data_IF_508264977875
#
_entry.id   IF_508264977875
#
_cell.length_a   1.000
_cell.length_b   1.000
_cell.length_c   1.000
_cell.angle_alpha   90.00
_cell.angle_beta   90.00
_cell.angle_gamma   90.00
#
_symmetry.space_group_name_H-M   'P 1'
#
loop_
_entity.id
_entity.type
_entity.pdbx_description
1 polymer ?
#
# COMPACT_ATOMS: atom_id res chain seq x y z
N UNK A 1 12.41 11.62 2.37
CA UNK A 1 11.15 10.73 2.47
C UNK A 1 10.47 11.33 3.97
N UNK A 2 9.46 10.95 3.76
CA UNK A 2 8.08 11.79 4.66
C UNK A 2 7.60 10.61 5.04
N UNK A 3 7.23 10.30 6.35
CA UNK A 3 6.29 9.15 6.95
C UNK A 3 4.78 9.39 7.23
N UNK A 4 3.84 9.83 6.82
CA UNK A 4 2.85 10.24 6.93
C UNK A 4 1.89 8.79 7.79
N UNK A 5 1.18 9.24 9.31
CA UNK A 5 0.98 8.15 9.80
C UNK A 5 -0.54 8.44 9.83
N UNK A 6 -1.65 7.54 9.52
CA UNK A 6 -3.24 7.80 9.42
C UNK A 6 -3.94 6.84 10.60
N UNK A 7 -4.38 6.96 11.72
CA UNK A 7 -4.77 5.93 12.41
C UNK A 7 -5.84 5.93 12.07
N UNK A 8 -6.43 4.67 11.85
CA UNK A 8 -7.66 4.28 11.13
C UNK A 8 -8.27 2.93 11.97
N UNK A 9 -8.60 3.13 13.24
CA UNK A 9 -9.13 1.82 13.66
C UNK A 9 -10.03 1.02 13.12
N UNK A 10 -9.39 -0.94 12.77
CA UNK A 10 -8.93 -1.23 13.42
C UNK A 10 -7.22 -1.32 12.93
N UNK A 11 -7.02 -0.80 12.34
CA UNK A 11 -5.63 -0.48 11.59
C UNK A 11 -4.51 0.89 11.61
N UNK A 12 -3.41 0.52 11.58
CA UNK A 12 -2.85 1.77 11.28
C UNK A 12 -1.91 1.36 9.90
N UNK A 13 -2.65 2.92 9.59
CA UNK A 13 -2.33 3.37 8.06
C UNK A 13 -0.78 4.02 8.42
N UNK A 14 0.58 3.98 7.83
CA UNK A 14 1.78 4.62 7.32
C UNK A 14 1.70 4.48 5.85
N UNK A 15 2.13 5.89 5.37
CA UNK A 15 2.36 6.37 4.41
C UNK A 15 3.86 6.63 3.67
N UNK A 16 4.70 5.76 3.32
CA UNK A 16 5.76 6.09 2.97
C UNK A 16 5.60 7.14 1.67
N UNK A 17 6.03 8.50 1.61
CA UNK A 17 6.45 9.52 0.41
C UNK A 17 7.71 9.56 0.41
N UNK A 18 8.26 9.41 -1.21
CA UNK A 18 9.44 10.34 -1.80
C UNK A 18 9.15 11.48 -2.00
N UNK A 19 8.72 12.43 -1.10
CA UNK A 19 8.64 13.73 -1.62
C UNK A 19 9.41 14.79 -2.77
N UNK A 20 10.57 14.04 -2.92
CA UNK A 20 11.69 14.88 -3.66
C UNK A 20 11.44 13.91 -5.24
N UNK A 21 10.78 12.87 -4.98
CA UNK A 21 10.84 12.11 -6.48
C UNK A 21 12.16 11.62 -6.68
N UNK A 22 12.96 11.52 -6.15
CA UNK A 22 14.35 10.99 -6.75
C UNK A 22 14.78 9.66 -6.67
N UNK A 23 13.76 8.80 -5.85
CA UNK A 23 14.49 7.60 -5.83
C UNK A 23 13.24 6.48 -6.34
N UNK A 24 13.56 6.01 -7.47
CA UNK A 24 12.85 4.82 -8.12
C UNK A 24 12.21 4.07 -7.44
N UNK A 25 10.30 3.40 -7.53
CA UNK A 25 9.45 3.01 -7.32
C UNK A 25 10.20 1.78 -6.42
N UNK A 26 11.68 0.95 -7.37
CA UNK A 26 12.11 0.05 -6.60
C UNK A 26 12.62 0.39 -4.66
N UNK A 27 13.55 1.26 -4.92
CA UNK A 27 14.36 2.19 -4.30
C UNK A 27 13.41 2.12 -2.85
N UNK A 28 12.01 2.99 -3.48
CA UNK A 28 11.08 3.59 -2.19
C UNK A 28 10.50 2.04 -1.71
N UNK A 29 9.99 0.62 -2.02
CA UNK A 29 9.61 -0.37 -2.09
C UNK A 29 10.88 -1.09 -0.88
N UNK A 30 11.70 -0.90 -1.34
CA UNK A 30 12.77 -1.66 -0.69
C UNK A 30 13.15 -0.82 0.60
N UNK A 31 13.20 0.04 0.53
CA UNK A 31 12.83 1.31 2.31
C UNK A 31 11.72 0.72 3.36
N UNK A 32 10.48 0.68 2.03
CA UNK A 32 9.17 0.36 2.83
C UNK A 32 9.43 -0.98 3.28
N UNK A 33 10.06 -2.23 2.52
CA UNK A 33 10.44 -3.31 3.47
C UNK A 33 10.85 -3.11 4.94
N UNK A 34 11.94 -2.52 4.71
CA UNK A 34 13.08 -2.26 5.79
C UNK A 34 12.43 -1.38 6.90
N UNK A 35 11.75 -0.35 7.10
CA UNK A 35 11.12 0.17 8.01
C UNK A 35 9.79 -0.15 8.51
N UNK A 36 8.98 -1.59 7.99
CA UNK A 36 7.41 -2.04 8.07
C UNK A 36 7.65 -2.68 9.36
N UNK A 37 8.90 -3.66 9.43
CA UNK A 37 8.94 -4.58 10.85
C UNK A 37 8.82 -3.99 11.94
N UNK A 38 9.63 -2.47 11.75
CA UNK A 38 9.75 -1.78 13.21
C UNK A 38 8.47 -0.84 13.39
N UNK A 39 7.62 -0.19 12.34
CA UNK A 39 6.46 0.24 12.13
C UNK A 39 5.28 -0.88 12.86
N UNK A 40 4.96 -2.26 12.51
CA UNK A 40 4.29 -2.66 13.11
C UNK A 40 4.36 -3.31 14.43
N UNK A 41 5.69 -3.63 14.50
CA UNK A 41 6.06 -3.88 16.59
C UNK A 41 5.38 -2.36 17.05
N UNK A 42 5.79 -1.47 16.85
CA UNK A 42 5.41 -0.33 17.33
C UNK A 42 3.22 -0.43 17.25
N UNK A 43 2.89 -0.61 16.26
CA UNK A 43 1.50 -0.23 15.86
C UNK A 43 0.96 -1.58 16.43
N UNK A 44 1.07 -3.02 16.01
CA UNK A 44 0.24 -4.06 16.35
C UNK A 44 1.36 -4.53 17.23
N UNK A 45 2.33 -4.62 17.65
CA UNK A 45 3.19 -5.48 18.97
C UNK A 45 3.43 -6.84 17.91
N UNK A 46 3.99 -6.75 17.41
CA UNK A 46 4.20 -7.91 16.16
C UNK A 46 4.81 -7.27 15.24
N UNK A 47 6.42 -8.00 14.51
CA UNK A 47 7.01 -7.34 13.25
C UNK A 47 6.10 -8.10 11.86
N UNK A 48 5.59 -9.10 11.99
CA UNK A 48 4.84 -9.64 10.45
C UNK A 48 3.49 -9.14 10.20
N UNK A 49 3.03 -8.23 11.71
CA UNK A 49 1.63 -7.86 10.96
C UNK A 49 1.43 -6.56 10.32
N UNK A 50 1.82 -6.71 9.16
CA UNK A 50 1.83 -5.68 7.84
C UNK A 50 1.41 -6.02 7.22
N UNK A 51 0.99 -5.39 5.75
CA UNK A 51 0.62 -5.18 4.57
C UNK A 51 1.27 -3.97 4.00
N UNK A 52 2.18 -4.54 2.92
CA UNK A 52 2.70 -3.23 2.08
C UNK A 52 1.80 -3.33 0.62
N UNK A 53 1.85 -2.15 0.40
CA UNK A 53 0.65 -1.95 -0.99
C UNK A 53 1.10 -0.40 -1.70
N UNK A 54 2.29 -1.13 -2.60
CA UNK A 54 2.51 -0.56 -3.95
C UNK A 54 1.99 -0.52 -5.01
N UNK A 55 1.00 0.93 -4.94
CA UNK A 55 0.10 0.92 -6.02
C UNK A 55 0.40 2.46 -6.84
N UNK A 56 1.18 2.23 -8.24
CA UNK A 56 1.69 3.34 -8.92
C UNK A 56 0.29 4.14 -9.29
N UNK A 57 0.40 5.29 -9.09
CA UNK A 57 -0.25 6.78 -9.66
C UNK A 57 -1.72 6.58 -9.51
N UNK A 58 -2.70 5.81 -9.33
CA UNK A 58 -4.37 5.65 -9.25
C UNK A 58 -4.75 6.13 -7.63
N UNK A 59 -4.10 5.63 -6.80
CA UNK A 59 -4.65 5.68 -5.51
C UNK A 59 -4.19 7.13 -4.63
N UNK A 60 -3.19 7.65 -4.87
CA UNK A 60 -2.98 9.17 -4.46
C UNK A 60 -3.31 10.34 -5.34
N UNK A 61 -4.27 11.16 -5.12
CA UNK A 61 -4.44 11.96 -5.60
C UNK A 61 -3.11 13.24 -5.43
N UNK A 62 -2.11 12.73 -5.75
CA UNK A 62 -0.19 13.29 -5.49
C UNK A 62 0.33 12.53 -6.69
N UNK A 63 1.44 13.38 -7.62
CA UNK A 63 2.16 12.64 -8.58
C UNK A 63 3.02 11.65 -7.72
N UNK A 64 3.68 11.72 -6.81
CA UNK A 64 4.65 11.40 -6.00
C UNK A 64 4.65 9.96 -5.80
N UNK A 65 5.74 9.21 -5.78
CA UNK A 65 5.81 7.74 -5.53
C UNK A 65 5.66 7.51 -4.19
N UNK A 66 4.92 6.58 -4.07
CA UNK A 66 4.46 6.54 -2.21
C UNK A 66 4.34 4.90 -2.23
N UNK A 67 4.52 4.32 -0.73
CA UNK A 67 4.03 3.04 -0.59
C UNK A 67 2.94 3.29 0.98
N UNK A 68 1.95 2.26 0.89
CA UNK A 68 1.29 2.28 1.48
C UNK A 68 1.98 1.33 2.60
N UNK A 69 1.83 1.59 4.41
CA UNK A 69 2.25 0.10 5.14
C UNK A 69 0.79 0.10 5.98
N UNK A 70 0.24 -1.30 6.21
CA UNK A 70 -0.97 -1.43 6.95
C UNK A 70 -0.85 -2.31 7.94
N UNK A 71 -0.92 -1.37 9.38
CA UNK A 71 -0.37 -2.56 10.19
C UNK A 71 -1.23 -3.00 10.97
N UNK A 72 -1.88 -4.16 10.97
CA UNK A 72 -2.99 -4.97 11.64
C UNK A 72 -2.79 -5.47 12.46
N UNK A 73 -3.99 -5.55 13.64
CA UNK A 73 -3.90 -6.07 14.97
C UNK A 73 -3.85 -7.48 14.91
N UNK A 74 -4.59 -8.03 13.99
CA UNK A 74 -4.52 -10.02 13.57
C UNK A 74 -4.23 -10.11 12.65
N UNK A 75 -4.17 -11.17 12.00
CA UNK A 75 -3.94 -12.01 10.90
C UNK A 75 -4.98 -12.29 10.56
N UNK A 76 -5.87 -12.23 11.24
CA UNK A 76 -7.64 -12.31 10.17
C UNK A 76 -7.77 -10.91 9.45
N UNK A 77 -7.61 -9.94 10.06
CA UNK A 77 -7.47 -8.65 9.09
C UNK A 77 -6.68 -8.80 8.25
N UNK A 78 -5.22 -8.77 8.41
CA UNK A 78 -4.39 -9.12 7.23
C UNK A 78 -4.35 -10.17 6.06
N UNK A 79 -5.65 -11.13 6.34
CA UNK A 79 -5.97 -11.94 4.99
C UNK A 79 -6.87 -10.88 4.57
N UNK A 80 -8.44 -10.22 5.28
CA UNK A 80 -9.20 -9.60 4.59
C UNK A 80 -8.91 -8.70 3.94
N UNK A 81 -7.49 -7.68 4.45
CA UNK A 81 -6.55 -6.61 3.58
C UNK A 81 -6.62 -7.08 2.25
N UNK A 82 -5.79 -8.09 1.72
CA UNK A 82 -5.04 -9.29 0.37
C UNK A 82 -6.16 -9.22 -0.18
N UNK A 83 -7.53 -9.65 0.59
CA UNK A 83 -9.16 -10.49 -0.43
C UNK A 83 -9.46 -8.69 -1.16
N UNK A 84 -9.63 -7.52 -0.11
CA UNK A 84 -10.28 -6.41 -0.65
C UNK A 84 -9.08 -5.69 -1.72
N UNK A 85 -7.90 -6.25 -1.54
CA UNK A 85 -6.92 -5.56 -2.52
C UNK A 85 -7.05 -6.62 -3.89
N UNK A 86 -7.01 -7.48 -3.56
CA UNK A 86 -7.27 -8.49 -4.84
C UNK A 86 -8.43 -8.49 -5.63
N UNK A 87 -9.63 -8.49 -4.89
CA UNK A 87 -10.97 -7.35 -5.41
C UNK A 87 -11.31 -6.09 -5.96
N UNK A 88 -10.16 -5.34 -5.94
CA UNK A 88 -9.97 -3.98 -6.16
C UNK A 88 -9.45 -3.86 -7.72
N UNK A 89 -8.03 -4.75 -7.69
CA UNK A 89 -7.69 -5.37 -8.78
C UNK A 89 -8.05 -5.78 -9.94
N UNK A 90 -9.18 -6.81 -9.58
CA UNK A 90 -9.89 -7.58 -10.12
C UNK A 90 -11.19 -6.74 -10.79
N UNK A 91 -11.97 -5.92 -10.12
CA UNK A 91 -12.37 -4.59 -10.41
C UNK A 91 -12.06 -3.96 -11.60
N UNK A 92 -10.96 -3.54 -11.24
CA UNK A 92 -9.99 -2.77 -11.94
C UNK A 92 -9.41 -3.38 -13.22
N UNK A 93 -9.42 -4.32 -13.48
CA UNK A 93 -9.03 -5.23 -14.65
C UNK A 93 -10.44 -5.63 -15.66
N UNK A 94 -11.49 -6.00 -14.75
CA UNK A 94 -12.81 -5.59 -15.65
C UNK A 94 -12.95 -4.60 -16.49
N UNK A 95 -12.67 -3.34 -15.52
CA UNK A 95 -13.11 -2.17 -16.07
C UNK A 95 -12.26 -2.06 -17.22
N UNK A 96 -10.85 -2.28 -17.21
CA UNK A 96 -10.29 -1.93 -18.13
C UNK A 96 -10.39 -2.66 -19.19
N UNK A 97 -10.86 -4.08 -19.16
CA UNK A 97 -10.49 -4.92 -19.97
C UNK A 97 -12.51 -4.39 -21.18
N UNK A 98 -13.19 -3.62 -20.45
CA UNK A 98 -14.47 -3.05 -21.07
C UNK A 98 -14.07 -2.57 -22.06
N UNK A 99 -13.10 -1.24 -21.93
CA UNK A 99 -12.64 0.22 -22.60
C UNK A 99 -11.90 -0.27 -23.89
N UNK A 100 -11.46 -1.62 -24.31
CA UNK A 100 -10.74 -2.31 -25.69
C UNK A 100 -11.92 -2.69 -26.19
N UNK A 101 -12.73 -1.56 -27.37
CA UNK A 101 -13.49 -1.89 -28.22
C UNK A 101 -11.77 -2.43 -29.25
N UNK A 102 -12.69 -3.90 -29.46
CA UNK A 102 -11.83 -3.91 -30.64
C UNK A 102 -12.28 -3.03 -32.25
N UNK A 103 -11.45 -2.03 -32.42
CA UNK A 103 -11.05 -1.28 -34.32
C UNK A 103 -10.77 -2.39 -34.95
N UNK A 104 -11.74 -2.45 -35.72
CA UNK A 104 -11.47 -2.98 -37.65
C UNK A 104 -11.26 -1.88 -38.19
#
# INVERSE_FOLDING_TARGET
MQLMHRRRRPFNHFVLLDEKSTQGSAELLLEAIRVAPGLALRAAGHPDRYTLIHNGAMLARKPLAHVHIVCTRSRFWKGVAYVLIGLKNLIGSATHSCKRKPTP
#
